data_IF_155783284329
#
_entry.id   IF_155783284329
#
_cell.length_a   1.000
_cell.length_b   1.000
_cell.length_c   1.000
_cell.angle_alpha   90.00
_cell.angle_beta   90.00
_cell.angle_gamma   90.00
#
_symmetry.space_group_name_H-M   'P 1'
#
loop_
_entity.id
_entity.type
_entity.pdbx_description
1 polymer ?
#
# COMPACT_ATOMS: atom_id res chain seq x y z
N UNK A 1 -5.06 23.02 -68.96
CA UNK A 1 -5.86 22.34 -67.76
C UNK A 1 -5.79 20.95 -67.88
N UNK A 2 -5.15 20.21 -67.06
CA UNK A 2 -4.91 19.32 -66.40
C UNK A 2 -5.48 18.97 -65.34
N UNK A 3 -6.97 18.63 -65.56
CA UNK A 3 -7.60 17.73 -64.41
C UNK A 3 -6.76 16.78 -63.10
N UNK A 4 -5.48 16.87 -62.74
CA UNK A 4 -5.40 15.86 -61.54
C UNK A 4 -6.61 14.83 -61.13
N UNK A 5 -7.22 14.21 -62.00
CA UNK A 5 -8.15 12.57 -61.51
C UNK A 5 -7.26 11.82 -60.72
N UNK A 6 -7.69 12.33 -59.21
CA UNK A 6 -7.74 10.76 -58.69
C UNK A 6 -8.18 9.53 -58.82
N UNK A 7 -7.69 8.82 -59.20
CA UNK A 7 -8.50 7.04 -59.47
C UNK A 7 -9.23 6.95 -57.91
N UNK A 8 -10.61 6.56 -58.35
CA UNK A 8 -11.06 5.83 -57.15
C UNK A 8 -10.95 4.01 -57.07
N UNK A 9 -11.09 3.32 -56.16
CA UNK A 9 -10.56 2.41 -56.06
C UNK A 9 -11.29 1.82 -57.56
N UNK A 10 -12.26 1.34 -57.86
CA UNK A 10 -12.68 1.44 -58.67
C UNK A 10 -12.54 1.45 -60.35
N UNK A 11 -12.11 2.80 -60.32
CA UNK A 11 -11.56 3.15 -61.87
C UNK A 11 -9.82 2.71 -61.62
N UNK A 12 -9.02 2.43 -60.27
CA UNK A 12 -7.64 2.24 -60.43
C UNK A 12 -7.52 0.40 -61.05
N UNK A 13 -9.26 -0.19 -60.29
CA UNK A 13 -9.39 -1.81 -60.52
C UNK A 13 -9.57 -2.16 -62.01
N UNK A 14 -10.51 -1.05 -62.44
CA UNK A 14 -10.62 -1.35 -64.60
C UNK A 14 -9.72 -1.18 -64.96
N UNK A 15 -8.76 -0.28 -64.55
CA UNK A 15 -7.43 0.78 -65.53
C UNK A 15 -6.03 -0.83 -65.41
N UNK A 16 -6.12 -1.09 -64.05
CA UNK A 16 -4.70 -1.71 -63.98
C UNK A 16 -5.29 -3.17 -63.81
N UNK A 17 -6.14 -3.80 -63.88
CA UNK A 17 -6.84 -4.99 -63.46
C UNK A 17 -6.57 -5.28 -61.91
N UNK A 18 -7.30 -6.97 -62.01
CA UNK A 18 -7.64 -7.43 -60.89
C UNK A 18 -6.37 -7.60 -60.00
N UNK A 19 -4.99 -8.25 -60.53
CA UNK A 19 -3.87 -8.64 -60.05
C UNK A 19 -3.12 -7.63 -59.50
N UNK A 20 -2.98 -6.42 -59.67
CA UNK A 20 -2.50 -5.29 -59.55
C UNK A 20 -3.50 -4.82 -58.34
N UNK A 21 -4.64 -4.49 -58.09
CA UNK A 21 -5.25 -4.07 -57.12
C UNK A 21 -5.79 -4.64 -56.10
N UNK A 22 -4.97 -6.55 -56.34
CA UNK A 22 -4.92 -7.09 -55.34
C UNK A 22 -3.90 -7.27 -54.57
N UNK A 23 -2.52 -6.49 -55.17
CA UNK A 23 -1.60 -6.27 -54.66
C UNK A 23 -1.33 -5.15 -53.76
N UNK A 24 -1.88 -3.45 -54.71
CA UNK A 24 -2.33 -3.06 -53.57
C UNK A 24 -3.56 -2.97 -52.68
N UNK A 25 -4.43 -3.83 -52.60
CA UNK A 25 -5.20 -4.10 -51.32
C UNK A 25 -4.19 -5.01 -50.17
N UNK A 26 -3.25 -5.58 -50.58
CA UNK A 26 -2.43 -6.22 -49.58
C UNK A 26 -1.22 -5.27 -48.92
N UNK A 27 -1.00 -4.05 -49.75
CA UNK A 27 -0.44 -3.13 -49.00
C UNK A 27 -1.12 -2.45 -48.33
N UNK A 28 -2.01 -1.84 -48.50
CA UNK A 28 -3.17 -1.12 -47.82
C UNK A 28 -3.73 -2.24 -46.20
N UNK A 29 -3.81 -3.15 -46.62
CA UNK A 29 -3.81 -4.16 -44.90
C UNK A 29 -2.35 -3.76 -44.67
N UNK A 30 -1.40 -4.06 -45.22
CA UNK A 30 0.06 -4.21 -44.71
C UNK A 30 0.35 -2.66 -43.62
N UNK A 31 -0.14 -1.70 -44.50
CA UNK A 31 0.04 -0.35 -44.08
C UNK A 31 -0.92 -0.04 -42.82
N UNK A 32 -2.06 -0.70 -42.50
CA UNK A 32 -2.80 -0.78 -41.58
C UNK A 32 -2.62 -1.40 -40.22
N UNK A 33 -1.82 -2.39 -40.65
CA UNK A 33 -1.27 -3.42 -39.42
C UNK A 33 0.21 -2.59 -39.10
N UNK A 34 0.66 -1.98 -39.77
CA UNK A 34 2.08 -1.16 -39.33
C UNK A 34 1.63 0.13 -38.45
N UNK A 35 0.27 0.62 -38.82
CA UNK A 35 -0.20 1.55 -37.91
C UNK A 35 -0.44 1.37 -36.54
N UNK A 36 -1.13 0.14 -36.44
CA UNK A 36 -1.57 -0.36 -35.44
C UNK A 36 -0.55 -0.92 -34.53
N UNK A 37 0.65 -1.37 -35.00
CA UNK A 37 1.69 -2.46 -33.99
C UNK A 37 2.45 -0.75 -33.99
N UNK A 38 2.59 0.45 -34.48
CA UNK A 38 3.26 1.79 -33.99
C UNK A 38 2.25 1.98 -32.97
N UNK A 39 1.04 2.40 -32.51
CA UNK A 39 0.94 2.67 -31.98
C UNK A 39 0.51 1.97 -30.57
N UNK A 40 0.79 0.88 -30.87
CA UNK A 40 1.22 -0.37 -29.60
C UNK A 40 2.34 0.02 -29.44
N UNK A 41 3.51 -0.33 -29.87
CA UNK A 41 4.71 0.13 -29.19
C UNK A 41 4.88 1.14 -28.64
N UNK A 42 4.06 2.52 -29.02
CA UNK A 42 4.13 4.35 -28.36
C UNK A 42 3.36 4.25 -27.33
N UNK A 43 2.39 2.95 -27.05
CA UNK A 43 1.64 2.56 -25.93
C UNK A 43 2.89 1.98 -24.71
N UNK A 44 3.34 1.21 -25.05
CA UNK A 44 4.06 0.68 -24.36
C UNK A 44 5.30 1.35 -23.72
N UNK A 45 6.11 2.20 -24.33
CA UNK A 45 7.60 3.09 -24.21
C UNK A 45 6.75 3.42 -23.40
N UNK A 46 5.63 4.16 -23.61
CA UNK A 46 4.98 5.60 -22.49
C UNK A 46 4.92 4.92 -21.12
N UNK A 47 4.46 3.18 -21.15
CA UNK A 47 4.24 2.67 -20.41
C UNK A 47 5.67 2.30 -19.26
N UNK A 48 6.48 2.42 -20.33
CA UNK A 48 7.95 2.12 -19.22
C UNK A 48 8.74 3.39 -19.15
N UNK A 49 8.36 4.21 -19.71
CA UNK A 49 8.74 5.52 -18.91
C UNK A 49 8.34 6.23 -17.57
N UNK A 50 7.22 5.69 -17.48
CA UNK A 50 6.81 6.15 -16.40
C UNK A 50 6.47 4.61 -15.43
N UNK A 51 7.46 3.76 -15.93
CA UNK A 51 7.39 2.79 -14.62
C UNK A 51 6.24 1.90 -14.31
N UNK A 52 5.09 2.07 -15.52
CA UNK A 52 3.63 1.26 -15.40
C UNK A 52 3.87 -0.34 -16.32
N UNK A 53 2.63 -1.12 -15.31
CA UNK A 53 2.46 -2.83 -15.79
C UNK A 53 1.36 -2.44 -16.99
N UNK A 54 0.83 -2.38 -18.21
CA UNK A 54 -0.53 -2.81 -18.57
C UNK A 54 -1.44 -3.41 -17.89
N UNK A 55 -2.68 -3.70 -17.43
CA UNK A 55 -3.55 -4.41 -16.72
C UNK A 55 -3.21 -5.59 -17.33
N UNK A 56 -3.39 -5.85 -18.74
CA UNK A 56 -3.21 -7.24 -19.31
C UNK A 56 -2.07 -7.83 -18.98
N UNK A 57 -1.34 -7.53 -18.53
CA UNK A 57 0.39 -8.00 -18.08
C UNK A 57 0.90 -8.05 -16.58
N UNK A 58 -0.58 -7.98 -16.06
CA UNK A 58 -0.47 -7.99 -14.51
C UNK A 58 -0.34 -9.86 -13.98
N UNK A 59 0.20 -10.01 -13.50
CA UNK A 59 0.50 -11.40 -12.51
C UNK A 59 0.01 -11.15 -10.92
N UNK A 60 -0.89 -12.57 -11.17
CA UNK A 60 -1.63 -12.04 -9.45
C UNK A 60 -0.53 -13.19 -8.28
N UNK A 61 -0.65 -12.79 -7.13
CA UNK A 61 0.38 -13.57 -6.28
C UNK A 61 -0.69 -13.98 -5.37
N UNK A 62 -0.64 -15.71 -5.49
CA UNK A 62 -2.12 -16.06 -4.83
C UNK A 62 -1.83 -16.65 -3.74
N UNK A 63 -0.34 -16.83 -3.50
CA UNK A 63 0.21 -17.59 -1.83
C UNK A 63 0.65 -16.24 -1.00
N UNK A 64 0.21 -15.00 -1.26
CA UNK A 64 0.60 -13.86 -0.36
C UNK A 64 1.75 -13.22 0.20
N UNK A 65 3.09 -14.40 -0.14
CA UNK A 65 4.16 -14.52 0.17
C UNK A 65 4.74 -13.11 -0.78
N UNK A 66 4.76 -12.47 0.13
CA UNK A 66 6.06 -10.68 -0.24
C UNK A 66 7.33 -10.83 -0.90
N UNK A 67 8.15 -12.12 -0.80
CA UNK A 67 9.04 -12.45 -2.10
C UNK A 67 8.47 -12.67 -3.31
N UNK A 68 7.67 -13.43 -3.13
CA UNK A 68 6.82 -13.90 -4.41
C UNK A 68 6.03 -12.30 -5.57
N UNK A 69 5.69 -11.73 -4.54
CA UNK A 69 5.35 -10.37 -5.28
C UNK A 69 6.25 -9.33 -6.06
N UNK A 70 7.69 -9.51 -4.71
CA UNK A 70 8.70 -8.62 -5.77
C UNK A 70 8.94 -9.51 -6.68
N UNK A 71 9.08 -10.55 -6.61
CA UNK A 71 9.67 -11.48 -7.99
C UNK A 71 8.96 -11.48 -9.30
N UNK A 72 7.42 -11.41 -9.14
CA UNK A 72 6.31 -11.40 -10.07
C UNK A 72 6.49 -9.42 -10.47
N UNK A 73 6.63 -8.62 -9.61
CA UNK A 73 6.69 -7.48 -10.21
C UNK A 73 8.05 -7.22 -11.09
N UNK A 74 9.28 -7.74 -10.83
CA UNK A 74 10.13 -8.19 -11.27
C UNK A 74 10.08 -8.33 -12.74
N UNK A 75 9.18 -9.96 -12.87
CA UNK A 75 8.95 -10.38 -13.88
C UNK A 75 7.98 -10.00 -15.03
N UNK A 76 7.26 -9.40 -14.59
CA UNK A 76 5.82 -8.59 -14.65
C UNK A 76 6.72 -7.23 -16.11
N UNK A 77 7.70 -6.25 -15.37
CA UNK A 77 8.37 -5.34 -15.96
C UNK A 77 9.31 -6.46 -17.01
N UNK A 78 9.53 -7.67 -16.82
CA UNK A 78 10.61 -7.91 -18.16
C UNK A 78 9.91 -8.70 -19.15
N UNK A 79 8.46 -9.12 -18.56
CA UNK A 79 7.78 -9.39 -20.06
C UNK A 79 7.44 -8.42 -20.86
N UNK A 80 7.18 -7.31 -19.94
CA UNK A 80 6.61 -5.61 -21.10
C UNK A 80 8.01 -5.45 -21.69
N UNK A 81 9.14 -5.77 -21.45
CA UNK A 81 10.23 -5.28 -22.27
C UNK A 81 10.30 -5.87 -23.47
N UNK A 82 10.11 -7.18 -23.11
CA UNK A 82 10.04 -8.28 -24.05
C UNK A 82 9.03 -8.02 -25.08
N UNK A 83 8.28 -8.10 -25.04
CA UNK A 83 6.82 -7.74 -25.73
C UNK A 83 7.19 -6.66 -26.36
N UNK A 84 7.74 -5.52 -26.03
CA UNK A 84 8.28 -4.11 -26.68
C UNK A 84 9.45 -4.65 -27.82
N UNK A 85 10.25 -5.28 -27.75
CA UNK A 85 11.06 -6.00 -28.23
C UNK A 85 10.82 -6.88 -29.21
N UNK A 86 9.94 -8.18 -29.05
CA UNK A 86 8.86 -8.35 -29.89
C UNK A 86 8.27 -7.45 -30.86
N UNK A 87 7.66 -6.50 -30.76
CA UNK A 87 6.73 -5.65 -31.48
C UNK A 87 8.27 -4.94 -32.60
N UNK A 88 9.14 -4.99 -31.71
CA UNK A 88 9.92 -4.09 -32.76
C UNK A 88 10.61 -5.16 -33.88
N UNK A 89 10.59 -6.31 -33.44
CA UNK A 89 10.66 -7.16 -34.57
C UNK A 89 10.10 -7.55 -35.42
N UNK A 90 8.37 -7.52 -34.94
CA UNK A 90 7.44 -7.57 -36.15
C UNK A 90 7.04 -6.33 -37.10
N UNK A 91 7.47 -5.08 -36.37
CA UNK A 91 7.08 -4.20 -37.14
C UNK A 91 8.61 -4.20 -38.38
N UNK A 92 9.76 -4.42 -37.91
CA UNK A 92 10.79 -4.71 -38.68
C UNK A 92 10.59 -5.40 -40.10
N UNK A 93 10.10 -6.86 -39.64
CA UNK A 93 9.46 -7.69 -40.74
C UNK A 93 8.36 -7.36 -41.75
N UNK A 94 7.26 -6.55 -41.05
CA UNK A 94 6.62 -5.63 -41.76
C UNK A 94 7.00 -4.34 -42.54
N UNK A 95 7.78 -3.80 -42.54
CA UNK A 95 8.74 -2.61 -43.07
C UNK A 95 9.46 -3.39 -44.18
N UNK A 96 10.23 -4.78 -43.80
CA UNK A 96 10.66 -5.45 -44.94
C UNK A 96 9.69 -5.60 -46.51
N UNK A 97 8.56 -6.52 -45.43
CA UNK A 97 7.17 -6.94 -46.90
C UNK A 97 6.57 -5.59 -47.33
N UNK A 98 6.02 -4.68 -46.80
CA UNK A 98 5.97 -3.58 -47.38
C UNK A 98 6.72 -2.80 -48.47
N UNK A 99 7.88 -2.80 -48.11
CA UNK A 99 9.25 -2.29 -49.24
C UNK A 99 9.00 -3.15 -50.35
N UNK A 100 9.09 -4.78 -50.04
CA UNK A 100 9.30 -5.73 -51.10
C UNK A 100 7.60 -5.13 -52.48
N UNK A 101 6.34 -5.75 -51.21
CA UNK A 101 5.25 -5.35 -51.62
C UNK A 101 5.24 -4.37 -52.82
N UNK A 102 5.96 -2.98 -52.53
CA UNK A 102 5.59 -1.92 -53.00
C UNK A 102 6.50 -1.70 -54.39
N UNK A 103 7.69 -2.16 -54.39
CA UNK A 103 8.53 -2.90 -55.56
C UNK A 103 7.59 -3.59 -56.36
N UNK A 104 7.21 -4.57 -55.90
CA UNK A 104 6.31 -5.30 -56.96
C UNK A 104 5.26 -4.56 -57.49
N UNK A 105 4.78 -3.96 -56.52
CA UNK A 105 3.89 -2.96 -57.26
C UNK A 105 4.20 -2.00 -58.14
N UNK A 106 5.37 -1.29 -58.10
CA UNK A 106 5.32 -0.39 -58.95
C UNK A 106 6.26 -1.00 -59.90
N UNK A 107 6.49 -2.26 -60.03
CA UNK A 107 7.11 -2.97 -61.91
C UNK A 107 6.06 -3.21 -62.08
N UNK A 108 4.62 -3.76 -61.72
CA UNK A 108 3.72 -3.83 -62.41
C UNK A 108 2.82 -3.08 -63.14
N UNK A 109 2.95 -1.83 -62.40
CA UNK A 109 2.57 -0.31 -62.64
C UNK A 109 2.95 0.15 -63.82
N UNK A 110 4.74 0.13 -64.15
CA UNK A 110 5.45 0.81 -64.72
C UNK A 110 5.09 -0.53 -66.40
N UNK A 111 5.16 -1.36 -65.98
CA UNK A 111 4.73 -2.28 -67.14
C UNK A 111 3.33 -1.93 -68.06
N UNK A 112 2.82 -2.01 -67.27
CA UNK A 112 1.18 -2.00 -67.79
C UNK A 112 0.64 -0.62 -67.92
N UNK A 113 1.08 0.55 -67.80
CA UNK A 113 0.98 2.34 -68.06
C UNK A 113 2.54 2.70 -67.88
N UNK A 114 3.53 2.60 -68.85
CA UNK A 114 4.94 3.22 -68.45
C UNK A 114 5.15 5.18 -68.70
N UNK A 115 3.92 5.52 -69.18
CA UNK A 115 3.94 6.71 -69.40
C UNK A 115 3.43 7.83 -67.82
N UNK A 116 2.37 7.22 -67.55
CA UNK A 116 1.46 7.55 -66.66
C UNK A 116 2.11 7.38 -65.15
N UNK A 117 1.82 9.03 -64.45
CA UNK A 117 2.08 9.09 -62.57
C UNK A 117 1.52 8.49 -62.36
N UNK A 118 2.01 7.61 -61.35
CA UNK A 118 1.21 6.36 -60.70
C UNK A 118 1.11 6.73 -59.35
N UNK A 119 1.98 7.76 -59.06
CA UNK A 119 2.25 8.24 -57.69
C UNK A 119 0.46 8.72 -57.22
N UNK A 120 -0.20 9.46 -58.24
CA UNK A 120 -1.49 10.24 -57.78
C UNK A 120 -2.57 8.67 -57.59
N UNK A 121 -2.74 7.94 -58.60
CA UNK A 121 -3.45 6.33 -58.83
C UNK A 121 -3.03 5.79 -57.31
N UNK A 122 -2.20 5.84 -56.32
CA UNK A 122 -2.28 4.93 -55.11
C UNK A 122 -2.98 5.87 -54.24
N UNK A 123 -2.81 7.19 -53.83
CA UNK A 123 -3.07 8.31 -52.78
C UNK A 123 -4.61 7.45 -52.39
N UNK A 124 -5.18 6.82 -52.51
CA UNK A 124 -6.66 5.92 -51.95
C UNK A 124 -5.90 5.02 -50.60
N UNK A 125 -4.60 4.53 -51.05
CA UNK A 125 -4.00 3.28 -50.34
C UNK A 125 -3.84 3.80 -48.68
N UNK A 126 -3.61 5.05 -48.76
CA UNK A 126 -2.90 5.58 -47.42
C UNK A 126 -4.24 6.60 -46.42
N UNK A 127 -5.21 6.85 -47.72
CA UNK A 127 -6.44 8.10 -47.01
C UNK A 127 -7.29 7.60 -46.09
N UNK A 128 -7.54 6.30 -45.75
CA UNK A 128 -8.29 5.72 -44.85
C UNK A 128 -7.70 5.33 -43.43
N UNK A 129 -6.41 5.64 -43.17
CA UNK A 129 -5.82 5.07 -41.88
C UNK A 129 -5.83 5.42 -40.44
N UNK A 130 -6.05 7.16 -40.64
CA UNK A 130 -5.77 8.15 -39.68
C UNK A 130 -7.17 8.07 -38.68
N UNK A 131 -8.37 7.78 -39.49
CA UNK A 131 -9.70 7.54 -38.00
C UNK A 131 -9.17 6.35 -37.36
N UNK A 132 -8.92 5.12 -37.51
CA UNK A 132 -8.49 4.15 -37.13
C UNK A 132 -7.15 4.31 -36.05
N UNK A 133 -6.81 4.93 -36.71
CA UNK A 133 -5.38 5.49 -35.91
C UNK A 133 -5.32 6.51 -34.62
N UNK A 134 -6.07 7.46 -34.94
CA UNK A 134 -6.59 8.28 -33.66
C UNK A 134 -7.50 7.81 -32.85
N UNK A 135 -8.44 6.72 -33.26
CA UNK A 135 -9.50 6.28 -32.35
C UNK A 135 -8.48 5.42 -31.46
N UNK A 136 -7.60 4.73 -31.97
CA UNK A 136 -6.50 3.63 -31.34
C UNK A 136 -5.65 4.81 -30.32
N UNK A 137 -5.17 5.48 -30.60
CA UNK A 137 -4.15 6.53 -29.40
C UNK A 137 -5.03 7.19 -28.58
N UNK A 138 -6.26 7.31 -28.71
CA UNK A 138 -7.66 7.39 -27.63
C UNK A 138 -7.43 7.00 -27.00
N UNK A 139 -7.82 5.97 -27.41
CA UNK A 139 -8.24 4.02 -26.48
C UNK A 139 -6.89 4.29 -25.56
N UNK A 140 -5.41 4.32 -25.83
CA UNK A 140 -4.30 4.21 -25.53
C UNK A 140 -3.81 5.15 -24.04
N UNK A 141 -4.40 6.59 -24.86
CA UNK A 141 -4.67 7.70 -23.98
C UNK A 141 -5.20 7.59 -22.50
N UNK A 142 -6.24 6.90 -23.18
CA UNK A 142 -7.56 6.88 -21.35
C UNK A 142 -6.75 5.93 -21.00
N UNK A 143 -6.47 4.37 -21.35
CA UNK A 143 -5.93 3.29 -20.47
C UNK A 143 -4.30 3.64 -19.98
N UNK A 144 -3.67 4.31 -20.11
CA UNK A 144 -2.65 5.31 -19.61
C UNK A 144 -2.94 6.36 -18.47
N UNK A 145 -3.81 6.92 -18.47
CA UNK A 145 -4.18 7.90 -17.72
C UNK A 145 -5.14 6.76 -16.30
N UNK A 146 -5.78 6.17 -16.76
CA UNK A 146 -6.72 5.49 -15.57
C UNK A 146 -5.39 4.79 -15.09
N UNK A 147 -3.91 4.41 -15.04
CA UNK A 147 -2.86 3.54 -14.49
C UNK A 147 -2.30 4.88 -13.83
N UNK A 148 -2.08 5.87 -14.57
CA UNK A 148 -1.18 7.23 -14.11
C UNK A 148 -1.95 7.64 -12.01
N UNK A 149 -3.76 7.69 -12.93
CA UNK A 149 -4.51 8.08 -11.46
C UNK A 149 -4.44 6.55 -10.72
N UNK A 150 -4.56 5.31 -11.16
CA UNK A 150 -4.24 4.35 -9.71
C UNK A 150 -2.54 4.26 -9.22
N UNK A 151 -1.75 4.70 -10.13
CA UNK A 151 -0.26 5.10 -9.04
C UNK A 151 -0.37 5.91 -8.34
N UNK A 152 -0.88 7.39 -8.52
CA UNK A 152 -0.96 7.89 -7.61
C UNK A 152 -1.93 7.94 -6.54
N UNK A 153 -2.93 7.26 -6.70
CA UNK A 153 -4.03 6.62 -5.37
C UNK A 153 -3.14 5.70 -4.72
N UNK A 154 -2.08 4.77 -5.38
CA UNK A 154 -1.73 3.91 -4.39
C UNK A 154 0.24 4.80 -3.88
N UNK A 155 0.45 5.22 -4.47
CA UNK A 155 1.15 6.41 -4.02
C UNK A 155 0.60 7.10 -2.38
N UNK A 156 -0.86 7.94 -3.09
CA UNK A 156 -1.31 8.68 -1.68
C UNK A 156 -1.36 7.46 -0.69
N UNK A 157 -1.90 6.49 -1.10
CA UNK A 157 -2.71 5.38 -0.04
C UNK A 157 -1.31 5.18 0.77
N UNK A 158 -0.02 4.97 0.55
CA UNK A 158 0.93 4.79 0.94
C UNK A 158 2.16 6.02 1.64
N UNK A 159 1.63 7.36 1.51
CA UNK A 159 2.23 8.83 1.70
C UNK A 159 1.14 9.51 2.74
N UNK A 160 0.08 9.13 2.29
CA UNK A 160 -0.90 10.04 3.77
C UNK A 160 -1.65 8.37 4.14
N UNK A 161 -0.71 8.08 5.22
CA UNK A 161 -1.10 7.05 6.78
C UNK A 161 -1.10 8.59 7.90
N UNK A 162 -2.25 8.86 8.06
CA UNK A 162 -2.93 10.06 8.56
C UNK A 162 -2.03 10.32 10.03
N UNK A 163 -1.30 10.88 10.08
CA UNK A 163 -0.72 11.39 11.24
C UNK A 163 -1.08 12.52 12.51
N UNK A 164 -2.73 12.77 11.50
CA UNK A 164 -3.38 13.80 12.75
C UNK A 164 -3.64 12.78 14.07
N UNK A 165 -3.53 12.23 14.76
CA UNK A 165 -3.34 11.03 15.81
C UNK A 165 -2.19 11.62 16.91
N UNK A 166 -1.03 11.91 16.28
CA UNK A 166 0.05 12.11 16.34
C UNK A 166 0.50 14.03 16.58
N UNK A 167 0.20 14.54 17.56
CA UNK A 167 0.93 15.65 17.80
C UNK A 167 2.31 16.12 18.71
N UNK A 168 3.10 16.59 17.81
CA UNK A 168 4.50 16.79 18.42
C UNK A 168 4.01 17.86 18.87
N UNK A 169 5.06 18.25 20.06
CA UNK A 169 5.01 19.32 20.90
C UNK A 169 6.60 19.44 21.27
N UNK A 170 7.32 19.04 21.48
CA UNK A 170 8.44 18.86 21.41
C UNK A 170 9.30 19.83 20.46
N UNK A 171 10.42 20.20 21.23
CA UNK A 171 11.69 20.90 20.38
C UNK A 171 12.46 19.94 19.10
N UNK A 172 12.18 18.74 19.42
CA UNK A 172 12.75 17.40 18.60
C UNK A 172 12.20 17.23 16.91
N UNK A 173 12.86 17.70 16.09
CA UNK A 173 12.28 17.54 14.42
C UNK A 173 12.46 15.85 14.54
N UNK A 174 10.99 15.29 14.72
CA UNK A 174 10.84 13.65 14.24
C UNK A 174 10.59 13.56 13.12
N UNK A 175 11.41 12.26 12.13
CA UNK A 175 10.91 11.92 10.99
C UNK A 175 9.57 11.54 10.45
N UNK A 176 9.07 11.33 9.52
CA UNK A 176 8.00 10.99 8.95
C UNK A 176 7.64 9.36 9.19
N UNK A 177 8.61 8.79 9.54
CA UNK A 177 8.75 7.33 9.44
C UNK A 177 8.39 6.98 10.86
N UNK A 178 8.99 7.78 11.69
CA UNK A 178 8.50 8.28 13.29
C UNK A 178 7.40 8.34 13.72
N UNK A 179 6.85 9.32 12.87
CA UNK A 179 5.24 9.52 13.38
C UNK A 179 4.58 8.66 12.98
N UNK A 180 4.86 8.18 11.74
CA UNK A 180 4.24 6.50 11.22
C UNK A 180 3.77 5.56 12.05
N UNK A 181 4.93 5.49 13.22
CA UNK A 181 4.77 4.03 13.66
C UNK A 181 4.25 4.81 15.13
N UNK A 182 4.29 6.13 15.69
CA UNK A 182 3.44 6.20 16.57
C UNK A 182 1.76 6.17 16.05
N UNK A 183 1.44 6.85 14.84
CA UNK A 183 0.19 6.98 14.63
C UNK A 183 -0.35 5.20 14.67
N UNK A 184 -0.33 4.62 14.98
CA UNK A 184 -0.64 3.09 15.16
C UNK A 184 -1.25 3.00 16.79
N UNK A 185 -1.39 3.84 17.43
CA UNK A 185 -1.59 4.00 18.63
C UNK A 185 -1.05 3.67 19.80
N UNK A 186 -0.55 3.82 20.87
CA UNK A 186 0.01 3.34 22.20
C UNK A 186 -1.06 2.13 22.82
N UNK A 187 -2.05 1.92 22.30
CA UNK A 187 -2.52 0.64 22.71
C UNK A 187 -2.52 -0.67 21.39
N UNK A 188 -1.04 0.13 20.41
CA UNK A 188 -1.00 -1.15 20.00
C UNK A 188 -0.35 -2.45 20.36
N UNK A 189 -0.03 -3.20 20.08
CA UNK A 189 0.98 -4.66 20.55
C UNK A 189 1.48 -5.12 19.63
N UNK A 190 3.42 -4.79 19.73
CA UNK A 190 3.86 -5.72 18.83
C UNK A 190 4.22 -6.86 19.23
N UNK A 191 4.03 -7.57 18.31
CA UNK A 191 4.11 -9.42 17.96
C UNK A 191 4.79 -9.61 19.01
N UNK A 192 4.76 -10.21 19.86
CA UNK A 192 6.01 -11.07 21.03
C UNK A 192 6.53 -12.19 20.49
N UNK A 193 8.03 -11.87 20.77
CA UNK A 193 9.05 -12.75 20.14
C UNK A 193 9.39 -13.67 21.02
N UNK A 194 9.29 -13.50 22.48
CA UNK A 194 9.13 -14.51 23.08
C UNK A 194 8.28 -14.27 24.02
N UNK A 195 7.56 -15.11 24.86
CA UNK A 195 7.40 -15.42 26.28
C UNK A 195 8.18 -14.59 27.52
N UNK A 196 7.51 -13.80 28.06
CA UNK A 196 8.09 -13.47 29.64
C UNK A 196 7.06 -14.63 30.58
N UNK A 197 8.11 -15.89 30.89
CA UNK A 197 7.23 -16.80 31.74
C UNK A 197 7.14 -16.17 33.31
N UNK A 198 8.07 -15.43 33.74
CA UNK A 198 8.47 -14.71 34.99
C UNK A 198 6.80 -14.12 34.96
N UNK A 199 6.61 -12.67 34.23
CA UNK A 199 5.71 -12.13 34.14
C UNK A 199 3.82 -13.35 34.09
N UNK A 200 4.25 -13.89 32.93
CA UNK A 200 2.86 -14.31 33.17
C UNK A 200 2.42 -15.73 34.92
N UNK A 201 3.42 -15.95 34.92
CA UNK A 201 3.08 -16.78 36.54
C UNK A 201 2.78 -15.58 37.22
N UNK A 202 3.62 -14.87 37.63
CA UNK A 202 3.53 -13.59 38.81
C UNK A 202 1.88 -12.98 38.81
N UNK A 203 1.24 -12.24 37.26
CA UNK A 203 0.43 -12.22 36.88
C UNK A 203 -0.94 -12.81 37.37
N UNK A 204 -0.50 -14.73 36.75
CA UNK A 204 -1.55 -15.46 37.45
C UNK A 204 -1.35 -15.60 38.56
N UNK A 205 -0.40 -15.91 39.43
CA UNK A 205 -0.47 -15.84 41.09
C UNK A 205 -1.68 -14.98 41.91
N UNK A 206 -1.10 -13.60 41.52
CA UNK A 206 -2.10 -12.07 41.83
C UNK A 206 -3.19 -12.25 41.37
N UNK A 207 -3.66 -13.00 40.55
CA UNK A 207 -5.07 -12.72 39.73
C UNK A 207 -5.82 -13.89 40.52
N UNK A 208 -5.31 -15.32 40.29
CA UNK A 208 -5.62 -16.53 41.31
C UNK A 208 -5.20 -16.53 42.55
N UNK A 209 -5.39 -15.29 43.44
CA UNK A 209 -4.56 -15.20 44.84
C UNK A 209 -6.57 -15.74 45.27
N UNK A 210 -7.18 -14.90 45.00
CA UNK A 210 -8.34 -14.85 45.84
C UNK A 210 -9.44 -16.17 45.33
N UNK A 211 -8.91 -16.68 44.08
CA UNK A 211 -10.25 -17.60 43.76
C UNK A 211 -9.89 -18.99 44.37
N UNK A 212 -11.15 -20.16 43.73
CA UNK A 212 -11.73 -21.20 44.94
C UNK A 212 -10.31 -22.35 44.04
N UNK A 213 -9.94 -23.11 44.82
CA UNK A 213 -8.88 -24.13 44.71
C UNK A 213 -9.23 -24.74 43.22
N UNK A 214 -10.31 -25.15 43.00
CA UNK A 214 -10.50 -25.76 41.68
C UNK A 214 -10.54 -24.77 40.57
N UNK A 215 -10.64 -23.22 40.24
CA UNK A 215 -10.31 -22.38 39.69
C UNK A 215 -9.18 -22.46 39.61
N UNK A 216 -8.36 -22.04 40.61
CA UNK A 216 -6.81 -22.24 40.33
C UNK A 216 -6.00 -23.59 39.68
N UNK A 217 -6.11 -24.48 40.20
CA UNK A 217 -5.88 -25.60 39.44
C UNK A 217 -6.06 -25.65 37.26
N UNK A 218 -7.61 -25.19 37.36
CA UNK A 218 -8.09 -25.14 35.96
C UNK A 218 -7.15 -24.49 35.43
N UNK A 219 -7.02 -23.22 35.52
CA UNK A 219 -6.09 -21.95 35.46
C UNK A 219 -4.77 -22.29 35.14
N UNK A 220 -4.04 -22.68 35.73
CA UNK A 220 -2.42 -23.31 36.25
C UNK A 220 -2.70 -24.32 35.06
N UNK A 221 -3.11 -25.36 34.83
CA UNK A 221 -3.27 -26.61 33.85
C UNK A 221 -3.55 -25.87 32.30
N UNK A 222 -4.66 -24.72 32.25
CA UNK A 222 -4.74 -24.36 30.48
C UNK A 222 -3.56 -23.19 30.32
N UNK A 223 -2.75 -22.59 31.71
CA UNK A 223 -1.31 -21.69 31.32
C UNK A 223 -0.90 -22.21 30.83
N UNK A 224 -0.02 -23.30 31.74
CA UNK A 224 1.04 -24.79 31.48
C UNK A 224 0.55 -25.07 30.26
N UNK A 225 -0.27 -25.19 29.48
CA UNK A 225 -0.86 -25.88 28.46
C UNK A 225 -0.37 -25.06 27.26
N UNK A 226 -0.66 -23.87 27.90
CA UNK A 226 -0.53 -22.56 26.22
C UNK A 226 1.32 -22.51 26.44
N UNK A 227 1.63 -21.74 27.54
CA UNK A 227 2.87 -21.93 27.83
C UNK A 227 3.94 -22.90 26.47
N UNK A 228 3.47 -24.47 26.63
CA UNK A 228 4.17 -25.42 26.36
C UNK A 228 3.84 -25.58 24.61
N UNK A 229 2.45 -25.17 24.18
CA UNK A 229 1.99 -25.17 23.00
C UNK A 229 2.62 -24.13 22.22
N UNK A 230 2.89 -22.89 22.83
CA UNK A 230 3.38 -21.66 21.87
C UNK A 230 4.42 -21.55 20.98
N UNK A 231 4.04 -21.16 20.46
CA UNK A 231 5.05 -21.02 18.62
C UNK A 231 4.88 -19.41 18.42
N UNK A 232 6.12 -19.04 18.02
CA UNK A 232 6.46 -17.74 17.65
C UNK A 232 5.79 -17.47 16.25
N UNK A 233 4.87 -16.74 16.36
CA UNK A 233 4.00 -16.30 15.24
C UNK A 233 5.35 -15.86 13.86
N UNK A 234 4.70 -16.57 12.94
CA UNK A 234 5.51 -16.64 11.26
C UNK A 234 5.46 -15.43 10.63
N UNK A 235 4.44 -14.26 11.39
CA UNK A 235 4.01 -12.95 10.87
C UNK A 235 4.47 -12.04 11.56
N UNK A 236 5.00 -11.41 11.74
CA UNK A 236 5.51 -10.26 13.08
C UNK A 236 4.17 -9.12 11.63
N UNK A 237 4.02 -8.48 13.19
CA UNK A 237 3.09 -7.16 12.89
C UNK A 237 3.73 -5.83 12.55
N UNK A 238 5.33 -5.71 12.50
CA UNK A 238 5.93 -4.87 12.48
C UNK A 238 7.19 -5.62 11.65
N UNK A 239 7.88 -4.43 10.64
CA UNK A 239 9.06 -5.10 9.99
C UNK A 239 10.01 -4.44 10.78
N UNK A 240 11.41 -5.24 10.48
CA UNK A 240 12.74 -4.77 11.26
C UNK A 240 13.06 -2.96 11.33
N UNK A 241 12.53 -2.68 9.93
CA UNK A 241 13.16 -1.30 10.44
C UNK A 241 11.97 -0.48 11.32
N UNK A 242 10.72 -0.75 10.99
CA UNK A 242 9.84 -0.43 12.60
C UNK A 242 10.55 -0.56 13.95
N UNK A 243 10.98 -1.39 13.85
CA UNK A 243 11.22 -1.91 15.55
C UNK A 243 12.13 -1.37 15.65
N UNK A 244 13.40 -1.12 14.47
CA UNK A 244 14.63 -0.70 15.04
C UNK A 244 14.00 1.69 15.45
N UNK A 245 13.08 1.90 14.71
CA UNK A 245 12.70 3.04 14.49
C UNK A 245 11.83 3.25 16.12
N UNK A 246 11.13 2.58 16.72
CA UNK A 246 10.24 1.83 17.71
C UNK A 246 11.46 2.25 19.26
N UNK A 247 12.68 1.51 18.67
CA UNK A 247 13.56 1.52 19.70
C UNK A 247 14.65 2.75 20.13
N UNK A 248 14.77 3.19 18.83
CA UNK A 248 15.03 5.18 18.97
C UNK A 248 14.48 5.72 19.68
N UNK A 249 13.34 5.79 19.34
CA UNK A 249 12.45 6.43 20.38
C UNK A 249 11.82 6.69 21.68
N UNK A 250 12.30 4.92 21.98
CA UNK A 250 12.25 4.49 23.35
C UNK A 250 13.43 4.81 23.79
N UNK A 251 14.69 4.87 23.19
CA UNK A 251 16.27 5.18 24.33
C UNK A 251 15.97 6.98 23.97
N UNK A 252 15.34 7.57 23.55
CA UNK A 252 15.55 8.74 23.72
C UNK A 252 14.96 9.92 24.62
N UNK A 253 16.07 9.66 25.57
CA UNK A 253 15.96 10.51 27.44
C UNK A 253 15.08 12.26 26.83
N UNK A 254 15.41 12.66 25.75
CA UNK A 254 15.19 14.20 25.63
C UNK A 254 13.74 14.20 25.69
N UNK A 255 13.09 13.11 25.25
CA UNK A 255 11.54 13.22 24.62
C UNK A 255 11.02 12.19 25.91
N UNK A 256 9.29 12.39 25.61
CA UNK A 256 8.32 11.50 26.59
C UNK A 256 7.14 11.50 25.55
N UNK A 257 6.49 10.53 25.42
CA UNK A 257 5.60 10.30 24.53
C UNK A 257 4.22 9.13 25.02
N UNK A 258 2.88 10.10 25.70
CA UNK A 258 1.75 9.80 26.41
C UNK A 258 0.57 10.38 25.31
N UNK A 259 -0.79 9.42 26.28
CA UNK A 259 -1.48 9.47 25.83
C UNK A 259 -1.95 11.47 25.95
N UNK A 260 -2.86 11.88 25.05
CA UNK A 260 -3.33 13.14 25.31
C UNK A 260 -4.54 12.86 26.19
N UNK A 261 -4.96 14.06 27.04
CA UNK A 261 -5.73 13.74 28.06
C UNK A 261 -7.73 13.57 27.94
N UNK A 262 -7.31 14.07 26.13
CA UNK A 262 -8.94 14.10 25.19
C UNK A 262 -8.70 13.94 24.21
N UNK A 263 -9.46 12.92 23.36
CA UNK A 263 -9.73 12.72 21.98
C UNK A 263 -8.62 11.65 21.76
N UNK A 264 -7.80 10.57 22.89
CA UNK A 264 -6.69 9.47 22.51
C UNK A 264 -5.91 10.00 21.46
N UNK A 265 -5.51 11.32 21.48
CA UNK A 265 -4.51 11.42 20.89
C UNK A 265 -2.34 11.71 21.61
N UNK A 266 -1.66 10.86 20.53
CA UNK A 266 -0.34 10.90 21.20
C UNK A 266 0.16 11.80 21.08
N UNK A 267 1.03 12.45 22.30
CA UNK A 267 1.48 14.10 22.44
C UNK A 267 3.13 13.61 22.40
N UNK A 268 4.13 14.15 22.18
CA UNK A 268 5.33 13.82 21.91
C UNK A 268 5.82 15.57 22.92
N UNK A 269 6.80 15.44 23.78
CA UNK A 269 6.81 16.52 24.68
C UNK A 269 8.62 16.38 24.96
N UNK A 270 9.27 17.44 24.83
CA UNK A 270 9.98 17.57 25.91
C UNK A 270 9.70 16.80 27.30
N UNK A 271 11.42 16.17 27.52
CA UNK A 271 10.70 15.93 29.12
C UNK A 271 11.22 16.14 30.32
N UNK A 272 12.01 17.31 29.86
CA UNK A 272 12.51 18.22 30.67
C UNK A 272 11.05 19.26 31.12
N UNK A 273 10.30 19.60 29.73
CA UNK A 273 8.91 20.23 30.46
C UNK A 273 7.72 19.98 30.59
N UNK A 274 8.13 18.17 30.63
CA UNK A 274 6.72 17.30 31.01
C UNK A 274 7.07 17.76 32.71
N UNK A 275 8.21 17.30 33.26
CA UNK A 275 9.24 17.60 34.59
C UNK A 275 8.49 18.55 35.47
N UNK A 276 8.80 19.86 34.43
CA UNK A 276 8.69 21.06 35.55
C UNK A 276 6.79 21.98 35.54
N UNK A 277 5.69 21.29 34.47
CA UNK A 277 4.94 21.36 34.61
C UNK A 277 4.23 20.25 35.65
N UNK A 278 4.39 18.93 36.09
CA UNK A 278 4.38 18.10 37.12
C UNK A 278 4.41 19.34 38.23
N UNK A 279 5.94 18.89 38.78
CA UNK A 279 6.97 19.78 39.67
C UNK A 279 5.59 21.14 40.03
N UNK A 280 5.41 22.24 38.80
CA UNK A 280 4.70 23.23 38.94
C UNK A 280 3.06 22.54 39.75
N UNK A 281 2.52 21.59 38.93
CA UNK A 281 0.98 21.45 39.77
C UNK A 281 1.21 20.42 41.10
N UNK A 282 2.06 20.07 41.24
CA UNK A 282 2.47 19.57 43.00
C UNK A 282 3.18 20.60 43.54
N UNK A 283 3.56 21.88 43.58
CA UNK A 283 3.36 22.95 44.11
C UNK A 283 2.39 24.09 44.18
N UNK A 284 1.11 23.44 43.51
CA UNK A 284 -0.04 24.64 43.61
C UNK A 284 -0.68 24.45 44.78
N UNK A 285 0.14 24.33 45.95
CA UNK A 285 -0.87 24.78 47.53
C UNK A 285 -2.20 25.37 47.59
N UNK A 286 -2.51 25.92 46.92
CA UNK A 286 -4.17 26.98 46.97
C UNK A 286 -4.90 25.50 46.45
N UNK A 287 -4.77 23.93 45.65
CA UNK A 287 -5.49 23.03 45.24
C UNK A 287 -4.80 21.68 45.85
N UNK A 288 -3.55 21.49 45.96
CA UNK A 288 -3.29 20.28 46.99
C UNK A 288 -2.35 20.90 48.18
N UNK A 289 -2.29 19.59 49.35
CA UNK A 289 -1.83 19.92 50.93
C UNK A 289 -1.09 18.59 50.91
N UNK A 290 0.10 19.34 51.10
CA UNK A 290 1.04 17.89 51.56
C UNK A 290 0.58 17.28 52.66
N UNK A 291 0.31 15.88 52.36
CA UNK A 291 -0.05 15.24 54.27
C UNK A 291 0.87 13.74 53.76
N UNK A 292 1.62 13.96 55.37
CA UNK A 292 2.39 12.18 55.52
C UNK A 292 1.12 11.06 55.16
N UNK A 293 1.85 10.43 54.50
CA UNK A 293 1.29 9.09 53.79
C UNK A 293 -0.25 7.96 54.79
N UNK A 294 -1.21 8.77 54.44
CA UNK A 294 -2.32 8.96 55.15
C UNK A 294 -2.89 7.56 55.07
N UNK A 295 -2.06 6.53 53.99
CA UNK A 295 -2.46 4.81 53.87
C UNK A 295 -2.72 4.03 55.04
N UNK A 296 -1.93 4.15 55.94
CA UNK A 296 -1.78 3.24 57.16
C UNK A 296 -3.41 3.76 58.07
N UNK A 297 -3.75 4.71 58.10
CA UNK A 297 -4.53 5.57 59.00
C UNK A 297 -5.58 5.17 58.66
N UNK A 298 -6.26 5.85 56.67
CA UNK A 298 -6.76 5.04 56.37
C UNK A 298 -7.81 3.64 56.24
N UNK A 299 -6.23 3.57 55.72
CA UNK A 299 -7.03 1.26 56.08
C UNK A 299 -7.51 1.18 57.18
N UNK A 300 -7.16 1.49 58.17
CA UNK A 300 -7.86 1.32 59.64
C UNK A 300 -9.37 1.47 59.82
N UNK A 301 -9.43 2.69 59.46
CA UNK A 301 -10.89 3.52 59.74
C UNK A 301 -11.58 3.17 57.96
N UNK A 302 -11.44 2.47 57.59
CA UNK A 302 -12.34 1.64 56.36
C UNK A 302 -11.85 -0.08 56.80
N UNK A 303 -11.04 -0.83 57.47
CA UNK A 303 -11.90 -1.94 57.95
C UNK A 303 -12.23 -1.92 59.21
N UNK A 304 -12.65 -0.48 60.17
CA UNK A 304 -13.53 -0.11 61.21
C UNK A 304 -14.79 -0.14 60.53
N UNK A 305 -15.26 0.68 59.37
CA UNK A 305 -16.00 0.78 58.96
C UNK A 305 -16.93 -0.47 58.39
N UNK A 306 -16.09 -1.06 57.49
CA UNK A 306 -16.50 -2.22 56.84
C UNK A 306 -16.86 -3.23 57.89
N UNK A 307 -16.42 -3.66 58.82
CA UNK A 307 -15.99 -4.60 59.65
C UNK A 307 -17.88 -3.91 60.64
N UNK A 308 -17.78 -2.82 61.05
CA UNK A 308 -19.15 -2.47 61.54
C UNK A 308 -20.59 -2.65 60.39
N UNK A 309 -20.09 -2.44 59.41
CA UNK A 309 -21.35 -2.51 57.72
C UNK A 309 -21.71 -3.78 58.02
N UNK A 310 -20.25 -4.88 57.94
CA UNK A 310 -20.89 -6.19 58.11
C UNK A 310 -21.22 -7.14 59.18
N UNK A 311 -20.97 -6.35 60.14
CA UNK A 311 -21.92 -6.81 61.29
C UNK A 311 -23.43 -6.53 61.74
N UNK A 312 -23.40 -5.38 60.89
CA UNK A 312 -24.89 -4.65 60.69
C UNK A 312 -25.76 -5.80 59.81
N UNK A 313 -25.22 -6.70 58.98
CA UNK A 313 -25.66 -7.39 57.82
C UNK A 313 -26.54 -6.53 56.30
N UNK A 314 -25.48 -5.19 56.30
CA UNK A 314 -25.39 -4.62 55.69
C UNK A 314 -24.78 -4.63 54.03
N UNK A 315 -23.80 -5.11 54.31
CA UNK A 315 -22.65 -5.90 53.33
C UNK A 315 -22.61 -6.89 53.43
N UNK A 316 -22.51 -8.02 52.44
CA UNK A 316 -21.98 -9.47 51.89
C UNK A 316 -20.40 -9.65 52.55
N UNK A 317 -20.09 -10.67 52.56
CA UNK A 317 -18.44 -11.51 52.59
C UNK A 317 -17.72 -11.21 51.94
N UNK A 318 -18.42 -11.03 50.45
CA UNK A 318 -17.53 -10.68 48.95
C UNK A 318 -17.27 -9.26 49.35
N UNK A 319 -18.43 -8.48 49.74
CA UNK A 319 -18.31 -6.67 49.53
C UNK A 319 -17.30 -6.01 50.31
N UNK A 320 -17.40 -6.82 51.81
CA UNK A 320 -16.26 -6.79 52.11
C UNK A 320 -14.69 -6.71 52.48
N UNK A 321 -14.50 -8.26 51.76
CA UNK A 321 -13.07 -8.30 50.59
C UNK A 321 -12.57 -7.07 49.93
N UNK A 322 -14.13 -7.19 48.87
CA UNK A 322 -13.45 -6.16 47.88
C UNK A 322 -13.38 -4.41 48.55
N UNK A 323 -13.73 -4.24 50.02
CA UNK A 323 -13.60 -3.03 50.58
C UNK A 323 -12.31 -2.73 51.06
N UNK A 324 -12.23 -3.66 51.88
CA UNK A 324 -10.94 -3.95 52.73
C UNK A 324 -9.40 -4.38 51.48
N UNK A 325 -9.80 -4.85 49.94
CA UNK A 325 -8.35 -5.28 49.33
C UNK A 325 -8.25 -3.75 49.13
N UNK A 326 -5.89 -4.23 48.94
CA UNK A 326 -5.23 -3.03 48.80
C UNK A 326 -4.86 -2.92 47.30
N UNK A 327 -5.71 -3.76 46.42
CA UNK A 327 -5.38 -3.82 45.21
C UNK A 327 -5.38 -2.69 44.24
N UNK A 328 -5.96 -1.81 44.52
CA UNK A 328 -6.31 -0.50 44.15
C UNK A 328 -5.89 1.13 44.41
N UNK A 329 -5.05 0.98 45.53
CA UNK A 329 -4.49 2.14 46.13
C UNK A 329 -3.11 2.57 45.12
N UNK A 330 -2.90 3.81 44.54
CA UNK A 330 -1.96 4.09 44.22
C UNK A 330 -0.67 3.99 45.60
N UNK A 331 0.42 2.75 45.24
CA UNK A 331 1.51 3.31 45.94
C UNK A 331 2.76 4.10 45.53
#
# INVERSE_FOLDING_TARGET
MNSSTFLTRYDFRTLYGERIYAIAQHLEKLHVKQSKLEEHIDFLKKCKQNNLIPNGLHLKNTTYIYKNTQLLNKTMHKIRNNLIEHQYKQKHCLEIELATQKSILDLYLNNHQPLRQHQFDLSWINKRDDLPKIKLRQKHEIKLQKLLKNQSTRIKLDKDIDTSNVINISDKILKNEHLKILSKGLKFVPTPTNLNIIDIITNAEKSLYSASLTNKQLAISEISTFVTKWRKPTRPNLTKQELTLLKELKNDEQIIIIPADKGGKIVIMNRQDYINKVEQKLSDFDLYEEVNDPTSSLKKIINEITFKLFSQHKIDDYQKKIWTSIDDLPY
#
